data_IF_001792664133
#
_entry.id   IF_001792664133
#
_cell.length_a   1.000
_cell.length_b   1.000
_cell.length_c   1.000
_cell.angle_alpha   90.00
_cell.angle_beta   90.00
_cell.angle_gamma   90.00
#
_symmetry.space_group_name_H-M   'P 1'
#
loop_
_entity.id
_entity.type
_entity.pdbx_description
1 polymer ?
#
# COMPACT_ATOMS: atom_id res chain seq x y z
N UNK A 1 -59.00 -35.59 -0.47
CA UNK A 1 -58.05 -36.79 -0.81
C UNK A 1 -57.02 -36.39 -1.25
N UNK A 2 -55.86 -37.16 -0.30
CA UNK A 2 -54.28 -37.00 -0.43
C UNK A 2 -53.91 -36.84 -2.12
N UNK A 3 -53.05 -36.77 -2.67
CA UNK A 3 -51.03 -37.04 -2.62
C UNK A 3 -50.82 -36.15 -3.42
N UNK A 4 -49.41 -34.92 -2.73
CA UNK A 4 -47.92 -35.21 -2.60
C UNK A 4 -47.21 -35.75 -4.19
N UNK A 5 -46.21 -34.86 -4.36
CA UNK A 5 -45.05 -35.41 -4.67
C UNK A 5 -44.30 -34.21 -5.92
N UNK A 6 -43.28 -33.18 -5.07
CA UNK A 6 -41.98 -33.09 -4.00
C UNK A 6 -40.82 -33.48 -5.70
N UNK A 7 -40.35 -32.24 -5.41
CA UNK A 7 -38.73 -32.57 -5.81
C UNK A 7 -38.35 -31.57 -6.91
N UNK A 8 -37.88 -30.51 -6.24
CA UNK A 8 -36.28 -30.15 -6.46
C UNK A 8 -35.49 -29.47 -7.78
N UNK A 9 -34.79 -28.38 -7.70
CA UNK A 9 -33.87 -28.09 -8.31
C UNK A 9 -33.60 -26.64 -9.03
N UNK A 10 -32.60 -26.06 -8.09
CA UNK A 10 -31.91 -25.07 -8.81
C UNK A 10 -31.95 -23.29 -8.42
N UNK A 11 -31.41 -23.10 -7.00
CA UNK A 11 -31.06 -21.43 -6.51
C UNK A 11 -29.57 -21.88 -7.61
N UNK A 12 -29.57 -20.54 -8.19
CA UNK A 12 -28.19 -19.95 -8.31
C UNK A 12 -28.12 -18.53 -8.33
N UNK A 13 -27.36 -18.66 -7.44
CA UNK A 13 -27.22 -17.18 -6.99
C UNK A 13 -26.23 -15.88 -7.90
N UNK A 14 -26.98 -15.08 -8.31
CA UNK A 14 -26.05 -13.91 -9.32
C UNK A 14 -25.44 -13.45 -8.56
N UNK A 15 -24.04 -13.48 -7.77
CA UNK A 15 -23.07 -13.04 -7.25
C UNK A 15 -22.22 -12.54 -8.00
N UNK A 16 -22.37 -11.55 -8.98
CA UNK A 16 -21.68 -11.24 -10.37
C UNK A 16 -21.58 -9.61 -10.66
N UNK A 17 -22.49 -8.98 -10.19
CA UNK A 17 -23.23 -7.60 -11.12
C UNK A 17 -22.18 -6.81 -9.81
N UNK A 18 -21.10 -6.82 -9.00
CA UNK A 18 -20.61 -5.54 -8.29
C UNK A 18 -18.91 -5.18 -8.69
N UNK A 19 -18.56 -5.70 -9.75
CA UNK A 19 -17.27 -5.91 -10.07
C UNK A 19 -16.76 -5.16 -11.13
N UNK A 20 -18.13 -4.67 -12.11
CA UNK A 20 -17.50 -4.22 -13.50
C UNK A 20 -17.86 -2.91 -13.61
N UNK A 21 -17.85 -1.74 -12.26
CA UNK A 21 -18.44 -0.57 -12.39
C UNK A 21 -17.18 0.21 -11.72
N UNK A 22 -16.02 -0.20 -11.69
CA UNK A 22 -14.73 0.73 -10.83
C UNK A 22 -14.18 1.19 -11.75
N UNK A 23 -13.80 0.14 -13.19
CA UNK A 23 -12.79 0.53 -13.75
C UNK A 23 -12.78 1.75 -14.68
N UNK A 24 -14.15 2.44 -14.20
CA UNK A 24 -14.33 3.50 -15.14
C UNK A 24 -13.80 4.97 -14.98
N UNK A 25 -13.34 5.29 -13.80
CA UNK A 25 -12.77 6.41 -13.29
C UNK A 25 -11.22 6.34 -13.42
N UNK A 26 -10.48 5.59 -14.03
CA UNK A 26 -8.51 5.82 -13.96
C UNK A 26 -8.30 6.47 -15.23
N UNK A 27 -8.27 7.83 -15.11
CA UNK A 27 -6.84 8.29 -15.86
C UNK A 27 -5.87 8.01 -16.30
N UNK A 28 -6.01 6.06 -16.51
CA UNK A 28 -4.22 5.35 -16.25
C UNK A 28 -3.99 6.04 -18.31
N UNK A 29 -2.91 7.65 -17.27
CA UNK A 29 -1.90 7.03 -18.61
C UNK A 29 -1.06 6.30 -18.68
N UNK A 30 -0.73 5.63 -19.90
CA UNK A 30 -0.32 4.19 -19.51
C UNK A 30 1.42 4.59 -18.76
N UNK A 31 2.45 4.09 -18.31
CA UNK A 31 3.81 4.26 -18.39
C UNK A 31 4.33 3.34 -19.59
N UNK A 32 4.99 4.10 -20.33
CA UNK A 32 5.65 3.87 -21.10
C UNK A 32 7.13 3.17 -20.65
N UNK A 33 6.93 2.06 -19.80
CA UNK A 33 8.53 1.82 -19.46
C UNK A 33 8.28 0.49 -18.65
N UNK A 34 8.99 -0.75 -19.33
CA UNK A 34 8.67 -1.96 -18.73
C UNK A 34 9.01 -2.33 -17.17
N UNK A 35 8.93 -3.21 -16.77
CA UNK A 35 9.19 -3.44 -15.07
C UNK A 35 10.75 -3.61 -15.29
N UNK A 36 11.31 -4.25 -16.13
CA UNK A 36 13.05 -4.76 -15.58
C UNK A 36 13.61 -3.23 -16.30
N UNK A 37 13.06 -2.26 -16.89
CA UNK A 37 14.00 -0.83 -17.08
C UNK A 37 13.30 -0.08 -15.50
N UNK A 38 12.06 -0.35 -15.14
CA UNK A 38 11.38 -0.04 -13.82
C UNK A 38 12.25 -0.35 -12.81
N UNK A 39 12.08 -1.61 -12.46
CA UNK A 39 13.09 -2.27 -11.61
C UNK A 39 14.86 -1.74 -11.60
N UNK A 40 15.52 -1.28 -12.73
CA UNK A 40 16.60 -0.78 -12.93
C UNK A 40 16.93 0.20 -12.32
N UNK A 41 16.40 1.49 -12.37
CA UNK A 41 16.25 2.51 -11.85
C UNK A 41 15.52 2.55 -10.75
N UNK A 42 14.87 1.88 -9.68
CA UNK A 42 14.51 2.18 -9.13
C UNK A 42 15.52 1.31 -7.61
N UNK A 43 16.15 0.38 -8.49
CA UNK A 43 17.30 -0.19 -7.27
C UNK A 43 18.61 1.03 -7.57
N UNK A 44 18.35 1.49 -8.33
CA UNK A 44 20.21 2.53 -8.32
C UNK A 44 19.18 3.83 -7.62
N UNK A 45 18.21 4.46 -7.87
CA UNK A 45 17.72 6.07 -7.64
C UNK A 45 16.90 5.98 -6.22
N UNK A 46 16.09 4.62 -5.67
CA UNK A 46 15.27 4.71 -4.44
C UNK A 46 16.20 4.03 -3.33
N UNK A 47 17.05 3.28 -3.29
CA UNK A 47 17.46 2.55 -2.45
C UNK A 47 17.53 3.75 -1.15
N UNK A 48 17.05 3.51 -0.14
CA UNK A 48 17.63 4.14 1.07
C UNK A 48 18.97 3.61 1.34
N UNK A 49 19.68 4.46 1.85
CA UNK A 49 20.94 3.90 2.70
C UNK A 49 20.72 3.80 4.20
N UNK A 50 20.37 2.75 4.71
CA UNK A 50 20.22 2.58 6.30
C UNK A 50 21.55 2.93 7.04
N UNK A 51 22.49 3.17 6.36
CA UNK A 51 24.04 3.26 7.77
C UNK A 51 23.81 5.05 7.87
N UNK A 52 23.19 5.66 6.45
CA UNK A 52 22.90 7.46 6.52
C UNK A 52 21.94 7.57 6.25
N UNK A 53 21.55 7.31 7.84
CA UNK A 53 20.36 8.32 8.62
C UNK A 53 20.02 9.93 7.98
N UNK A 54 21.04 10.48 7.83
CA UNK A 54 21.11 11.79 7.65
C UNK A 54 20.62 12.09 5.91
N UNK A 55 21.00 11.61 5.23
CA UNK A 55 20.75 11.21 4.08
C UNK A 55 20.10 10.55 3.13
N UNK A 56 18.61 11.17 2.70
CA UNK A 56 17.56 10.31 1.57
C UNK A 56 17.75 11.21 0.35
N UNK A 57 18.46 10.91 -0.56
CA UNK A 57 18.93 10.72 -1.74
C UNK A 57 17.69 10.75 -2.57
N UNK A 58 16.73 9.57 -2.16
CA UNK A 58 16.02 9.00 -3.00
C UNK A 58 14.26 10.30 -3.62
N UNK A 59 14.03 11.15 -2.81
CA UNK A 59 13.43 12.15 -2.42
C UNK A 59 14.00 13.52 -3.94
N UNK A 60 15.01 13.65 -4.20
CA UNK A 60 15.34 14.27 -4.74
C UNK A 60 15.69 14.03 -6.62
N UNK A 61 15.93 12.16 -6.46
CA UNK A 61 15.94 11.52 -8.09
C UNK A 61 15.09 11.95 -9.22
N UNK A 62 15.06 12.04 -10.22
CA UNK A 62 13.94 12.11 -11.13
C UNK A 62 13.32 10.96 -10.74
N UNK A 63 13.46 9.89 -10.64
CA UNK A 63 12.48 8.74 -10.80
C UNK A 63 11.51 9.27 -9.72
N UNK A 64 12.02 9.32 -8.61
CA UNK A 64 10.88 9.83 -7.71
C UNK A 64 9.62 10.87 -7.97
N UNK A 65 10.47 11.59 -8.10
CA UNK A 65 9.41 12.74 -8.41
C UNK A 65 8.56 12.62 -9.80
N UNK A 66 9.01 11.30 -11.09
CA UNK A 66 8.62 11.32 -12.10
C UNK A 66 7.12 10.43 -11.35
N UNK A 67 7.11 8.96 -10.61
CA UNK A 67 6.54 8.34 -10.13
C UNK A 67 5.40 9.08 -9.35
N UNK A 68 5.91 9.74 -8.19
CA UNK A 68 5.32 11.12 -7.62
C UNK A 68 3.66 12.01 -8.25
N UNK A 69 4.63 12.19 -9.38
CA UNK A 69 3.49 13.31 -9.91
C UNK A 69 2.62 12.60 -10.85
N UNK A 70 2.68 11.40 -10.84
CA UNK A 70 1.76 10.85 -11.74
C UNK A 70 2.03 9.24 -11.06
N UNK A 71 1.60 9.16 -9.40
CA UNK A 71 1.42 7.99 -9.03
C UNK A 71 0.35 6.80 -9.13
N UNK A 72 -0.08 7.03 -9.75
CA UNK A 72 -1.55 5.76 -10.30
C UNK A 72 -1.15 5.54 -11.13
N UNK A 73 -0.76 5.94 -11.99
CA UNK A 73 -0.15 5.11 -13.58
C UNK A 73 1.34 4.45 -13.14
N UNK A 74 2.26 4.33 -11.99
CA UNK A 74 2.67 3.56 -11.71
C UNK A 74 2.70 2.99 -11.16
N UNK A 75 1.38 2.78 -10.30
CA UNK A 75 0.92 1.85 -9.53
C UNK A 75 0.78 0.09 -10.03
N UNK A 76 0.51 0.16 -11.23
CA UNK A 76 0.96 -1.31 -11.27
C UNK A 76 2.14 -2.04 -11.30
N UNK A 77 3.45 -0.79 -11.39
CA UNK A 77 4.87 -1.10 -11.17
C UNK A 77 5.51 -1.57 -9.99
N UNK A 78 4.77 -0.62 -9.21
CA UNK A 78 5.30 -0.35 -7.80
C UNK A 78 4.24 -2.05 -7.28
N UNK A 79 3.44 -1.82 -7.63
CA UNK A 79 2.92 -3.60 -7.11
C UNK A 79 3.79 -4.82 -6.99
N UNK A 80 4.49 -4.83 -8.89
CA UNK A 80 5.00 -5.66 -8.96
C UNK A 80 6.43 -5.60 -7.92
N UNK A 81 7.47 -4.29 -7.85
CA UNK A 81 8.31 -4.37 -7.01
C UNK A 81 8.21 -4.95 -5.70
N UNK A 82 6.96 -4.13 -5.20
CA UNK A 82 6.65 -4.84 -3.88
C UNK A 82 6.81 -6.23 -3.94
N UNK A 83 6.02 -6.98 -4.56
CA UNK A 83 6.02 -8.75 -4.59
C UNK A 83 7.72 -9.33 -4.99
N UNK A 84 8.08 -8.73 -5.94
CA UNK A 84 9.83 -9.42 -6.49
C UNK A 84 10.45 -9.74 -5.47
N UNK A 85 11.01 -10.54 -4.80
CA UNK A 85 12.03 -11.11 -3.49
C UNK A 85 13.65 -10.66 -4.54
N UNK A 86 14.19 -10.10 -5.52
CA UNK A 86 14.71 -9.87 -6.05
C UNK A 86 15.65 -8.41 -5.73
N UNK A 87 14.83 -7.55 -5.73
CA UNK A 87 14.24 -6.13 -4.67
C UNK A 87 14.66 -6.01 -3.40
N UNK A 88 16.13 -4.90 -3.67
CA UNK A 88 15.73 -4.60 -1.65
C UNK A 88 15.01 -4.14 -1.13
N UNK A 89 14.62 -4.43 -0.03
CA UNK A 89 13.53 -3.87 1.17
C UNK A 89 14.18 -2.14 1.28
N UNK A 90 14.77 -1.72 1.51
CA UNK A 90 15.46 -0.65 1.24
C UNK A 90 14.71 0.43 -0.21
N UNK A 91 15.06 -0.27 -1.41
CA UNK A 91 14.21 0.27 -2.44
C UNK A 91 12.66 0.47 -2.01
N UNK A 92 12.18 -0.38 -1.84
CA UNK A 92 11.11 -0.60 -2.07
C UNK A 92 9.84 0.25 -0.44
N UNK A 93 10.93 0.33 0.59
CA UNK A 93 11.05 1.40 1.44
C UNK A 93 10.94 3.06 0.91
N UNK A 94 12.08 2.90 0.00
CA UNK A 94 12.01 4.75 -0.30
C UNK A 94 11.26 4.30 -1.19
N UNK A 95 10.82 3.62 -2.19
CA UNK A 95 9.81 4.15 -3.42
C UNK A 95 8.35 3.78 -2.73
N UNK A 96 8.02 3.44 -1.96
CA UNK A 96 6.65 3.81 -0.92
C UNK A 96 6.54 5.26 -0.96
N UNK A 97 7.52 6.07 -0.72
CA UNK A 97 7.21 7.18 0.20
C UNK A 97 6.69 8.30 -1.23
N UNK A 98 7.02 7.70 -2.39
CA UNK A 98 6.53 8.40 -3.80
C UNK A 98 5.17 8.24 -4.13
N UNK A 99 4.18 7.00 -3.10
CA UNK A 99 3.44 6.51 -3.46
C UNK A 99 2.19 7.01 -2.24
N UNK A 100 2.49 7.76 -1.63
CA UNK A 100 1.56 8.20 -0.64
C UNK A 100 0.61 9.66 -1.02
N UNK A 101 0.80 10.40 -1.81
CA UNK A 101 -0.19 10.82 -3.12
C UNK A 101 -1.00 10.14 -4.02
N UNK A 102 -0.94 8.88 -3.77
CA UNK A 102 -1.96 8.57 -4.86
C UNK A 102 -3.59 8.08 -3.59
N UNK A 103 -5.06 8.29 -4.55
CA UNK A 103 -6.23 8.17 -4.12
C UNK A 103 -5.93 7.57 -2.58
N UNK A 104 -7.08 7.64 -1.42
CA UNK A 104 -6.98 7.16 -0.65
C UNK A 104 -7.45 5.38 -0.79
N UNK A 105 -8.50 5.26 -1.79
CA UNK A 105 -8.98 3.76 -1.69
C UNK A 105 -7.31 3.12 -2.90
N UNK A 106 -6.91 3.39 -3.52
CA UNK A 106 -5.70 2.95 -4.09
C UNK A 106 -4.46 2.99 -3.34
N UNK A 107 -3.80 3.68 -2.38
CA UNK A 107 -3.21 3.99 -1.47
C UNK A 107 -3.31 2.47 -0.16
N UNK A 108 -5.00 2.23 0.17
CA UNK A 108 -5.25 1.02 0.96
C UNK A 108 -4.72 -0.12 0.25
N UNK A 109 -5.40 -0.24 -1.48
CA UNK A 109 -4.70 -1.57 -2.19
C UNK A 109 -3.17 -1.55 -1.89
N UNK A 110 -2.16 -0.77 -2.45
CA UNK A 110 -1.34 -0.84 -2.51
C UNK A 110 -0.42 -0.84 -0.94
N UNK A 111 -1.13 -0.75 0.31
CA UNK A 111 -0.86 -0.92 1.82
C UNK A 111 -1.39 -2.31 1.77
N UNK A 112 -2.04 -2.99 1.36
CA UNK A 112 -2.88 -4.31 1.38
C UNK A 112 -1.99 -5.13 0.77
N UNK A 113 -1.33 -4.63 -0.33
CA UNK A 113 -0.26 -5.45 -0.65
C UNK A 113 1.24 -5.34 -0.06
N UNK A 114 1.70 -4.32 0.55
CA UNK A 114 2.59 -4.64 1.17
C UNK A 114 2.36 -5.64 2.47
N UNK A 115 1.82 -5.52 3.58
CA UNK A 115 1.28 -6.25 4.30
C UNK A 115 1.24 -7.98 3.76
N UNK A 116 0.90 -8.50 2.91
CA UNK A 116 0.54 -9.23 1.95
C UNK A 116 2.01 -10.04 1.63
N UNK A 117 3.20 -9.52 1.49
CA UNK A 117 4.49 -9.48 0.76
C UNK A 117 5.54 -9.73 1.96
N UNK A 118 4.70 -8.99 3.01
CA UNK A 118 5.82 -8.92 4.39
C UNK A 118 6.37 -10.22 5.01
N UNK A 119 4.79 -11.24 4.54
CA UNK A 119 4.95 -12.58 4.92
C UNK A 119 6.09 -13.44 4.55
N UNK A 120 6.62 -12.91 3.12
CA UNK A 120 7.39 -13.81 2.98
C UNK A 120 8.71 -12.85 2.47
N UNK A 121 8.86 -11.41 3.03
CA UNK A 121 9.89 -10.62 3.28
C UNK A 121 9.85 -9.76 4.28
N UNK A 122 9.87 -10.35 5.36
CA UNK A 122 9.77 -9.64 6.71
C UNK A 122 9.97 -8.01 6.99
N UNK A 123 10.72 -7.59 6.54
CA UNK A 123 11.57 -6.04 6.72
C UNK A 123 10.29 -5.19 5.85
N UNK A 124 9.36 -5.62 4.69
CA UNK A 124 8.23 -4.81 4.58
C UNK A 124 7.20 -4.62 5.58
N UNK A 125 7.08 -5.14 6.65
CA UNK A 125 6.13 -4.95 7.64
C UNK A 125 6.81 -3.54 8.21
N UNK A 126 7.56 -3.27 7.96
CA UNK A 126 7.51 -1.95 8.71
C UNK A 126 7.82 -0.88 7.36
N UNK A 127 7.52 -1.11 6.50
CA UNK A 127 7.27 -0.08 5.27
C UNK A 127 5.65 -0.09 4.64
N UNK A 128 5.01 -1.22 5.56
CA UNK A 128 3.49 -1.07 5.56
C UNK A 128 3.15 -0.31 6.58
N UNK A 129 3.71 -0.16 7.51
CA UNK A 129 3.58 0.27 8.90
C UNK A 129 3.92 2.35 8.50
N UNK A 130 5.48 2.02 7.86
CA UNK A 130 5.74 3.67 7.38
C UNK A 130 4.74 4.39 6.96
N UNK A 131 3.91 3.71 5.63
CA UNK A 131 2.67 3.86 4.84
C UNK A 131 1.50 4.43 5.23
N UNK A 132 1.17 3.51 6.09
CA UNK A 132 -0.13 3.23 6.68
C UNK A 132 -0.18 4.52 7.58
N UNK A 133 0.98 5.28 8.81
CA UNK A 133 0.93 6.46 8.93
C UNK A 133 1.59 7.65 8.50
N UNK A 134 2.23 7.16 7.66
CA UNK A 134 2.79 8.26 6.98
C UNK A 134 3.35 8.97 7.48
N UNK A 135 4.67 8.14 8.50
CA UNK A 135 5.69 8.04 9.25
C UNK A 135 7.45 9.41 7.83
N UNK A 136 7.07 9.06 7.00
CA UNK A 136 7.69 9.61 5.58
C UNK A 136 7.72 11.01 6.36
N UNK A 137 6.76 11.91 6.32
CA UNK A 137 6.25 13.43 6.98
C UNK A 137 7.31 13.68 8.59
N UNK A 138 7.51 12.89 8.88
CA UNK A 138 8.30 12.91 10.58
C UNK A 138 9.99 12.65 10.18
N UNK A 139 10.07 12.14 8.75
CA UNK A 139 11.30 11.99 8.95
C UNK A 139 12.24 12.76 8.68
N UNK A 140 13.63 13.00 8.50
CA UNK A 140 14.51 14.12 8.67
C UNK A 140 14.82 14.34 6.95
N UNK A 141 14.23 13.62 5.84
CA UNK A 141 15.09 13.52 4.88
C UNK A 141 13.56 13.99 3.71
N UNK A 142 12.69 14.36 4.24
CA UNK A 142 11.61 14.39 3.35
C UNK A 142 11.26 16.42 3.27
N UNK A 143 11.42 17.43 2.44
CA UNK A 143 11.30 18.73 3.09
C UNK A 143 9.35 18.58 3.03
N UNK A 144 9.03 19.63 3.84
CA UNK A 144 7.44 19.72 3.70
C UNK A 144 6.38 19.87 3.08
N UNK A 145 5.48 19.06 2.50
CA UNK A 145 5.21 19.32 1.05
C UNK A 145 5.60 18.31 0.53
N UNK A 146 6.61 17.70 0.56
CA UNK A 146 7.13 16.36 -0.36
C UNK A 146 6.28 14.92 -0.27
N UNK A 147 5.44 14.99 0.47
CA UNK A 147 4.25 13.98 0.96
C UNK A 147 3.49 14.21 1.21
N UNK A 148 2.49 13.23 0.97
CA UNK A 148 0.92 13.90 1.76
C UNK A 148 0.67 14.41 3.23
N UNK A 149 0.17 15.10 3.38
CA UNK A 149 -0.24 15.77 4.95
C UNK A 149 -0.76 15.07 5.59
N UNK A 150 -1.47 14.17 5.39
CA UNK A 150 -2.55 13.38 5.62
C UNK A 150 -1.94 11.69 5.77
N UNK A 151 -2.29 11.30 6.68
CA UNK A 151 -2.01 9.72 6.59
C UNK A 151 -3.02 8.73 6.90
N UNK A 152 -3.16 7.70 6.43
CA UNK A 152 -4.41 6.42 5.85
C UNK A 152 -5.09 6.32 6.85
N UNK A 153 -4.39 6.27 7.70
CA UNK A 153 -5.08 5.78 9.56
C UNK A 153 -6.27 7.11 9.96
N UNK A 154 -6.30 8.15 9.01
CA UNK A 154 -7.10 9.71 9.32
C UNK A 154 -8.24 9.27 8.40
N UNK A 155 -8.36 8.03 7.72
CA UNK A 155 -9.10 8.13 6.78
C UNK A 155 -9.71 6.49 7.08
N UNK A 156 -9.59 6.04 8.12
CA UNK A 156 -10.28 4.64 8.72
C UNK A 156 -11.50 4.50 8.75
N UNK A 157 -12.54 5.56 8.52
CA UNK A 157 -13.89 5.73 8.77
C UNK A 157 -14.17 4.82 7.17
N UNK A 158 -13.29 4.87 6.36
CA UNK A 158 -13.91 4.14 4.62
C UNK A 158 -13.62 2.41 5.00
N UNK A 159 -14.78 1.60 4.22
CA UNK A 159 -14.66 0.34 4.62
C UNK A 159 -13.08 -0.25 3.89
N UNK A 160 -12.74 0.35 2.48
CA UNK A 160 -11.51 -0.34 2.44
C UNK A 160 -10.59 0.18 3.30
N UNK A 161 -10.35 0.75 3.47
CA UNK A 161 -8.71 1.28 4.83
C UNK A 161 -9.03 1.18 5.93
N UNK A 162 -10.16 0.72 6.69
CA UNK A 162 -10.39 0.26 7.76
C UNK A 162 -9.76 -1.67 7.60
N UNK A 163 -10.66 -2.22 6.47
CA UNK A 163 -10.16 -3.42 5.94
C UNK A 163 -8.56 -3.74 6.27
N UNK A 164 -7.84 -3.00 5.91
CA UNK A 164 -6.29 -2.95 5.66
C UNK A 164 -5.62 -2.72 6.92
N UNK A 165 -6.20 -1.37 7.79
CA UNK A 165 -5.30 -1.23 8.71
C UNK A 165 -5.83 -2.56 9.75
N UNK A 166 -7.06 -3.20 9.84
CA UNK A 166 -6.94 -4.16 10.66
C UNK A 166 -5.85 -5.16 10.10
N UNK A 167 -6.03 -5.48 8.66
CA UNK A 167 -5.38 -6.58 8.40
C UNK A 167 -3.46 -6.77 8.49
N UNK A 168 -3.05 -5.01 8.95
CA UNK A 168 -1.64 -4.37 9.57
C UNK A 168 -1.69 -4.96 10.54
N UNK A 169 -3.05 -4.28 11.82
CA UNK A 169 -3.02 -4.38 13.20
C UNK A 169 -3.08 -6.06 13.03
N UNK A 170 -3.45 -6.97 12.69
CA UNK A 170 -3.21 -8.14 12.52
C UNK A 170 -2.29 -9.02 12.48
N UNK A 171 -1.38 -8.09 11.63
CA UNK A 171 0.15 -8.86 10.90
C UNK A 171 0.81 -9.14 12.31
N UNK A 172 1.40 -10.44 12.13
CA UNK A 172 1.90 -11.22 13.04
C UNK A 172 3.52 -10.76 13.50
N UNK A 173 4.21 -9.95 12.58
CA UNK A 173 5.57 -8.96 12.51
C UNK A 173 5.20 -7.61 12.71
N UNK A 174 3.78 -7.17 13.23
CA UNK A 174 3.88 -5.62 13.32
C UNK A 174 4.68 -5.53 14.73
N UNK A 175 5.93 -4.20 14.26
CA UNK A 175 6.26 -4.23 15.67
C UNK A 175 5.44 -3.70 17.04
N UNK A 176 6.48 -4.35 17.79
CA UNK A 176 5.65 -3.92 19.03
C UNK A 176 5.15 -2.47 19.64
N UNK A 177 6.08 -1.94 19.25
CA UNK A 177 6.50 -0.64 19.43
C UNK A 177 4.40 0.37 18.37
N UNK A 178 4.55 -0.17 17.66
CA UNK A 178 3.44 0.04 16.61
C UNK A 178 1.74 -0.45 17.63
N UNK A 179 2.17 -1.06 18.46
CA UNK A 179 0.97 -1.62 19.00
C UNK A 179 0.82 -1.39 20.64
N UNK A 180 1.48 -0.13 20.91
CA UNK A 180 1.71 0.37 22.01
C UNK A 180 0.90 1.42 22.44
N UNK A 181 0.50 1.37 23.40
CA UNK A 181 -0.89 2.28 23.91
C UNK A 181 -1.17 3.89 23.35
N UNK A 182 -1.90 4.52 22.80
CA UNK A 182 -1.60 6.13 21.92
C UNK A 182 -0.92 6.02 21.06
N UNK A 183 -1.01 4.86 19.72
CA UNK A 183 -0.61 4.94 19.02
C UNK A 183 -1.71 4.84 18.16
N UNK A 184 -1.68 5.77 16.90
CA UNK A 184 -3.38 5.60 16.30
C UNK A 184 -4.03 4.11 15.82
N UNK A 185 -2.88 3.01 15.28
CA UNK A 185 -3.63 1.93 15.29
C UNK A 185 -4.01 0.80 16.40
N UNK A 186 -3.63 0.96 17.78
CA UNK A 186 -3.96 0.35 19.44
C UNK A 186 -5.23 1.65 19.57
N UNK A 187 -5.70 2.91 19.47
CA UNK A 187 -6.63 3.50 18.99
C UNK A 187 -7.96 2.91 18.64
N UNK A 188 -7.84 2.83 17.55
CA UNK A 188 -8.62 2.13 16.56
C UNK A 188 -9.04 0.18 16.90
N UNK A 189 -8.04 -0.47 17.47
CA UNK A 189 -8.76 -1.47 17.46
C UNK A 189 -8.15 -2.40 18.98
N UNK A 190 -7.48 -2.01 19.64
CA UNK A 190 -7.09 -2.63 20.84
C UNK A 190 -8.42 -2.41 22.24
N UNK A 191 -9.32 -0.88 21.81
CA UNK A 191 -10.17 -0.56 22.82
C UNK A 191 -11.34 -1.36 22.19
N UNK A 192 -11.60 -1.97 21.23
CA UNK A 192 -12.62 -2.79 20.79
C UNK A 192 -13.08 -4.38 20.68
#
# INVERSE_FOLDING_TARGET
MMRRALLLGGVAVAAGAGWALTQGFFATGEVAMTYEDFRTRAIADLAHDADDLISFTPATTPLFQEIRSAAPAYLPLMLRLVDDPTVPVAVKFGASAAMLDLPVVDLAEYLSRLVDAARSQPGLIDTAEAVAMNHYRSSSFLAPGQVADWALVDHAGRPPVAAVLRKLWEAPDLPAWARAEGTPLHDLFAAR
#
